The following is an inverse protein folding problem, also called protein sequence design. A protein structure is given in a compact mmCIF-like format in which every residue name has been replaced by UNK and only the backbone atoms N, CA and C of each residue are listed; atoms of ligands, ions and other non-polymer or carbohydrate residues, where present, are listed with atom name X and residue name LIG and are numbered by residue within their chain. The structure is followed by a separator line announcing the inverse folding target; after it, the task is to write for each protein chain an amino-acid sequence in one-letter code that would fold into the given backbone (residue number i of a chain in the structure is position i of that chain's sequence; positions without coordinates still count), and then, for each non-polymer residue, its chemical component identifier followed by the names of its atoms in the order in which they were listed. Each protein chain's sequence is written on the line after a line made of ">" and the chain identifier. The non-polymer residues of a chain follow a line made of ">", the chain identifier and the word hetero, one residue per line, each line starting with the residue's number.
data_IF_415210582578
#
_entry.id   IF_415210582578
#
_cell.length_a   1.000
_cell.length_b   1.000
_cell.length_c   1.000
_cell.angle_alpha   90.00
_cell.angle_beta   90.00
_cell.angle_gamma   90.00
#
_symmetry.space_group_name_H-M   'P 1'
#
loop_
_entity.id
_entity.type
_entity.pdbx_description
1 polymer ?
#
# COMPACT_ATOMS: atom_id res chain seq x y z
N UNK A 1 4.27 3.40 10.04
CA UNK A 1 3.02 2.96 10.48
C UNK A 1 2.09 4.12 9.25
N UNK A 2 1.04 3.44 8.67
CA UNK A 2 0.23 4.70 7.84
C UNK A 2 -0.97 5.21 8.87
N UNK A 3 -1.32 6.60 9.14
CA UNK A 3 -2.42 7.40 9.77
C UNK A 3 -3.69 7.12 8.82
N UNK A 4 -4.80 7.21 9.35
CA UNK A 4 -6.33 7.28 8.76
C UNK A 4 -6.00 8.93 7.58
N UNK A 5 -5.85 8.82 6.22
CA UNK A 5 -6.16 9.91 5.68
C UNK A 5 -5.38 10.80 6.04
N UNK A 6 -3.93 10.26 6.22
CA UNK A 6 -2.46 11.45 6.17
C UNK A 6 -1.70 10.58 5.06
N UNK A 7 -1.63 11.03 3.96
CA UNK A 7 -0.91 10.61 2.54
C UNK A 7 1.08 10.75 3.23
N UNK A 8 1.89 9.72 2.99
CA UNK A 8 2.74 9.82 3.00
C UNK A 8 3.53 10.12 1.75
N UNK A 9 3.98 11.05 1.64
CA UNK A 9 4.73 11.80 0.21
C UNK A 9 5.91 11.95 -0.16
N UNK A 10 6.94 11.59 -1.31
CA UNK A 10 8.01 11.94 -1.30
C UNK A 10 8.34 10.20 -0.93
N UNK A 11 7.69 9.37 -1.44
CA UNK A 11 8.23 8.22 -1.24
C UNK A 11 8.71 7.71 -2.62
N UNK A 12 10.40 7.03 -2.42
CA UNK A 12 11.18 6.11 -3.41
C UNK A 12 12.16 5.42 -2.91
N UNK A 13 12.30 4.15 -4.32
CA UNK A 13 13.29 3.17 -3.73
C UNK A 13 13.98 2.71 -5.12
N UNK A 14 15.44 2.16 -4.86
CA UNK A 14 15.94 1.69 -5.82
C UNK A 14 15.16 0.34 -6.43
N UNK A 15 15.15 -0.20 -7.82
CA UNK A 15 14.73 -1.48 -8.48
C UNK A 15 15.41 -2.11 -7.54
N UNK A 16 13.91 -3.33 -7.00
CA UNK A 16 14.52 -4.84 -6.01
C UNK A 16 14.44 -4.37 -4.84
N UNK A 17 14.17 -2.71 -4.25
CA UNK A 17 13.70 -2.95 -3.17
C UNK A 17 11.88 -2.70 -2.74
N UNK A 18 11.80 -2.55 -1.35
CA UNK A 18 10.48 -2.61 -0.94
C UNK A 18 10.56 -2.29 0.20
N UNK A 19 9.40 -0.77 0.02
CA UNK A 19 9.20 -0.10 1.47
C UNK A 19 8.32 -1.08 1.87
N UNK A 20 7.99 -1.09 3.45
CA UNK A 20 6.97 -2.02 4.14
C UNK A 20 6.74 -1.00 5.17
N UNK A 21 5.07 -0.97 5.23
CA UNK A 21 4.11 -0.15 6.04
C UNK A 21 3.03 -0.58 6.83
N UNK A 22 2.74 -0.18 7.89
CA UNK A 22 1.63 -0.88 8.71
C UNK A 22 0.43 0.14 9.07
N UNK A 23 -0.69 -0.30 8.83
CA UNK A 23 -1.56 0.42 9.15
C UNK A 23 -2.86 -0.42 10.03
N UNK A 24 -3.18 0.13 11.18
CA UNK A 24 -4.28 -0.83 12.48
C UNK A 24 -5.15 -0.05 11.86
N UNK A 25 -6.24 -0.88 11.57
CA UNK A 25 -8.03 -0.98 11.33
C UNK A 25 -8.50 -0.94 12.67
N UNK A 26 -9.40 -0.45 13.06
CA UNK A 26 -10.21 -0.68 14.15
C UNK A 26 -11.30 -1.58 14.09
N UNK A 27 -12.13 -2.30 14.48
CA UNK A 27 -13.08 -2.97 14.09
C UNK A 27 -14.54 -1.83 13.97
N UNK A 28 -15.22 -2.33 13.27
CA UNK A 28 -16.38 -2.08 12.51
C UNK A 28 -16.03 -0.53 11.39
N UNK A 29 -15.04 -0.71 11.06
CA UNK A 29 -14.64 -0.13 9.95
C UNK A 29 -15.23 -0.90 8.24
N UNK A 30 -16.12 0.23 7.75
CA UNK A 30 -16.41 -0.29 6.38
C UNK A 30 -16.03 -1.01 5.18
N UNK A 31 -14.76 -0.21 5.08
CA UNK A 31 -13.85 0.08 4.08
C UNK A 31 -12.55 0.02 4.72
N UNK A 32 -11.32 -0.18 3.94
CA UNK A 32 -9.91 -0.08 3.86
C UNK A 32 -9.81 0.31 2.49
N UNK A 33 -9.06 1.77 2.03
CA UNK A 33 -8.84 2.16 1.08
C UNK A 33 -7.48 3.10 0.80
N UNK A 34 -6.28 2.13 0.23
CA UNK A 34 -5.05 2.19 0.38
C UNK A 34 -4.93 2.84 -1.28
N UNK A 35 -4.37 3.94 -1.14
CA UNK A 35 -4.12 4.74 -2.78
C UNK A 35 -2.97 4.93 -2.60
N UNK A 36 -1.97 4.53 -4.04
CA UNK A 36 -0.53 5.40 -4.25
C UNK A 36 -0.72 5.87 -5.63
N UNK A 37 -0.30 6.97 -5.65
CA UNK A 37 0.01 7.70 -6.98
C UNK A 37 0.56 9.16 -6.99
N UNK A 38 1.24 9.42 -8.21
CA UNK A 38 2.01 10.71 -8.60
C UNK A 38 3.55 9.64 -8.53
N UNK A 39 4.72 11.00 -8.51
CA UNK A 39 5.96 10.25 -8.84
C UNK A 39 6.37 9.70 -10.12
N UNK A 40 7.76 8.99 -10.50
CA UNK A 40 7.71 8.83 -11.40
C UNK A 40 8.46 6.96 -11.49
N UNK A 41 8.17 5.90 -12.38
CA UNK A 41 9.06 4.99 -12.08
C UNK A 41 7.66 3.89 -12.24
N UNK A 42 8.14 2.58 -11.50
CA UNK A 42 7.26 1.28 -11.52
C UNK A 42 6.88 0.94 -9.93
N UNK A 43 5.87 1.56 -9.24
CA UNK A 43 5.51 0.83 -7.56
C UNK A 43 4.56 0.22 -7.78
N UNK A 44 4.83 -1.00 -6.94
CA UNK A 44 3.58 -2.12 -6.79
C UNK A 44 3.05 -2.09 -5.36
N UNK A 45 2.21 -1.87 -5.29
CA UNK A 45 1.16 -2.03 -3.71
C UNK A 45 0.82 -3.85 -3.73
N UNK A 46 1.29 -4.09 -2.68
CA UNK A 46 0.86 -5.37 -1.86
C UNK A 46 0.19 -5.15 -0.27
N UNK A 47 -1.24 -5.27 -0.34
CA UNK A 47 -1.72 -5.64 0.85
C UNK A 47 -2.20 -6.70 1.55
N UNK A 48 -1.78 -6.60 3.14
CA UNK A 48 -2.52 -7.90 3.60
C UNK A 48 -2.67 -7.91 4.79
N UNK A 49 -3.75 -8.39 5.26
CA UNK A 49 -4.11 -8.65 7.05
C UNK A 49 -3.12 -9.29 7.94
N UNK A 50 -2.93 -8.88 8.91
CA UNK A 50 -1.86 -9.67 10.15
C UNK A 50 -0.82 -10.19 9.67
N UNK A 51 -0.31 -10.24 8.71
CA UNK A 51 1.35 -10.20 7.77
C UNK A 51 1.56 -9.64 6.87
N UNK A 52 2.89 -9.80 6.93
CA UNK A 52 3.78 -8.68 5.75
C UNK A 52 3.55 -9.38 4.52
N UNK A 53 3.16 -8.88 3.28
CA UNK A 53 2.41 -9.52 2.18
C UNK A 53 3.92 -9.93 1.37
N UNK A 54 3.79 -11.17 0.74
CA UNK A 54 4.75 -11.49 -0.25
C UNK A 54 4.61 -11.67 -1.51
N UNK A 55 5.14 -12.05 -3.09
CA UNK A 55 4.66 -11.37 -4.35
C UNK A 55 3.99 -12.66 -4.55
N UNK A 56 3.58 -13.96 -3.88
CA UNK A 56 2.68 -14.86 -4.10
C UNK A 56 1.09 -14.81 -3.18
N UNK A 57 1.19 -13.91 -1.70
CA UNK A 57 0.85 -13.95 -0.64
C UNK A 57 0.78 -12.63 -0.76
N UNK A 58 -0.71 -12.47 -1.12
CA UNK A 58 -1.36 -11.04 -1.05
C UNK A 58 -2.94 -11.18 -0.51
N UNK A 59 -3.30 -9.82 0.06
CA UNK A 59 -4.87 -9.60 -0.16
C UNK A 59 -5.38 -8.92 -1.30
N UNK A 60 -4.61 -7.88 -1.57
CA UNK A 60 -4.79 -7.05 -2.48
C UNK A 60 -3.72 -6.65 -3.23
N UNK A 61 -3.94 -6.60 -4.69
CA UNK A 61 -3.07 -6.12 -5.51
C UNK A 61 -3.85 -5.75 -6.82
N UNK A 62 -3.89 -4.60 -6.97
CA UNK A 62 -4.79 -3.75 -8.28
C UNK A 62 -4.48 -4.00 -10.16
N UNK A 63 -3.23 -4.75 -10.04
CA UNK A 63 -2.49 -4.91 -11.11
C UNK A 63 -2.60 -4.01 -11.93
N UNK A 64 -2.32 -2.89 -12.05
CA UNK A 64 -1.91 -1.64 -12.77
C UNK A 64 -0.72 -1.04 -12.77
N UNK A 65 -0.14 -0.90 -13.96
CA UNK A 65 0.92 -0.50 -14.47
C UNK A 65 1.67 0.87 -14.02
N UNK A 66 2.28 1.19 -13.40
CA UNK A 66 2.72 2.26 -13.15
C UNK A 66 2.78 2.72 -11.63
N UNK A 67 2.85 4.03 -11.27
CA UNK A 67 2.85 4.69 -9.64
C UNK A 67 1.40 4.63 -8.85
N UNK A 68 0.43 4.59 -9.92
CA UNK A 68 -1.36 5.33 -9.87
C UNK A 68 -1.92 3.97 -9.60
N UNK A 69 -2.00 2.87 -8.24
CA UNK A 69 -2.67 1.79 -7.46
C UNK A 69 -3.64 1.98 -6.52
N UNK A 70 -4.64 1.36 -6.51
CA UNK A 70 -5.79 1.84 -5.34
C UNK A 70 -6.37 0.44 -4.79
N UNK A 71 -6.10 0.08 -4.08
CA UNK A 71 -6.82 -1.20 -3.39
C UNK A 71 -7.48 -0.55 -2.44
N UNK A 72 -9.22 -1.46 -2.45
CA UNK A 72 -9.63 -1.34 -1.83
C UNK A 72 -10.57 -2.42 -1.19
N UNK A 73 -10.41 -2.37 -0.27
CA UNK A 73 -11.32 -3.71 0.81
C UNK A 73 -12.30 -3.14 1.25
N UNK A 74 -13.36 -4.11 1.46
CA UNK A 74 -14.84 -4.18 1.87
C UNK A 74 -14.62 -5.13 3.09
N UNK A 75 -14.84 -4.19 4.17
CA UNK A 75 -15.16 -4.92 5.49
C UNK A 75 -14.24 -5.63 6.09
N UNK A 76 -13.09 -4.38 6.56
CA UNK A 76 -11.72 -4.84 6.38
C UNK A 76 -11.64 -5.54 8.05
N UNK A 77 -11.06 -7.02 8.22
CA UNK A 77 -10.81 -7.16 9.42
C UNK A 77 -10.31 -6.13 10.64
N UNK A 78 -10.84 -6.08 11.70
CA UNK A 78 -9.94 -5.44 12.89
C UNK A 78 -8.53 -6.25 12.89
N UNK A 79 -7.43 -5.10 12.99
CA UNK A 79 -6.27 -5.28 13.43
C UNK A 79 -5.33 -4.54 12.31
N UNK A 80 -4.02 -5.10 12.58
CA UNK A 80 -2.76 -4.63 11.84
C UNK A 80 -2.82 -4.87 10.35
N UNK A 81 -2.81 -3.65 9.19
CA UNK A 81 -2.03 -4.23 7.82
C UNK A 81 -1.74 -4.30 7.26
N UNK A 82 -0.80 -4.85 6.18
CA UNK A 82 0.56 -4.71 6.47
C UNK A 82 0.51 -4.43 4.68
N UNK A 83 1.57 -3.40 4.39
CA UNK A 83 1.34 -2.33 3.09
C UNK A 83 3.00 -2.06 2.92
N UNK A 84 2.88 -3.28 1.51
CA UNK A 84 4.25 -3.21 0.89
C UNK A 84 4.32 -2.39 -0.56
N UNK A 85 5.13 -1.30 -0.30
CA UNK A 85 5.62 -0.89 -1.34
C UNK A 85 6.71 -1.20 -2.27
N UNK A 86 6.60 -1.80 -3.58
CA UNK A 86 7.93 -2.71 -4.29
C UNK A 86 8.25 -2.02 -5.27
N UNK A 87 9.58 -1.60 -5.58
CA UNK A 87 10.19 -0.40 -6.73
C UNK A 87 10.46 -2.15 -7.86
N UNK A 88 9.33 -2.26 -8.63
CA UNK A 88 9.40 -2.71 -10.31
C UNK A 88 10.55 -2.41 -10.60
N UNK A 89 10.58 -0.86 -10.90
CA UNK A 89 11.44 -0.08 -11.31
C UNK A 89 11.86 0.98 -10.49
N UNK A 90 12.85 1.49 -10.40
CA UNK A 90 13.21 2.67 -9.53
C UNK A 90 12.54 3.87 -9.62
N UNK A 91 11.61 4.25 -7.98
CA UNK A 91 10.32 4.97 -8.39
C UNK A 91 10.73 6.24 -7.25
N UNK A 92 10.11 6.99 -7.45
CA UNK A 92 10.72 8.26 -6.61
C UNK A 92 9.58 9.09 -6.96
N UNK A 93 9.19 10.50 -5.76
CA UNK A 93 7.69 10.92 -5.65
C UNK A 93 6.68 10.45 -5.17
N UNK A 94 6.26 8.93 -4.99
CA UNK A 94 5.45 8.59 -4.73
C UNK A 94 4.30 9.21 -4.06
N UNK A 95 3.15 8.89 -3.84
CA UNK A 95 2.39 9.52 -2.11
C UNK A 95 1.58 8.43 -2.52
N UNK A 96 1.55 7.58 -1.16
CA UNK A 96 0.93 6.35 -0.29
C UNK A 96 -0.19 7.20 1.05
N UNK A 97 -1.35 6.64 0.55
CA UNK A 97 -2.53 7.57 1.48
C UNK A 97 -3.11 5.93 2.40
N UNK A 98 -3.20 5.81 3.08
CA UNK A 98 -4.28 4.52 3.60
C UNK A 98 -5.30 5.61 4.00
N UNK A 99 -6.82 5.18 3.99
CA UNK A 99 -7.98 5.24 4.18
C UNK A 99 -8.77 4.55 5.23
N UNK A 100 -9.36 4.31 6.41
CA UNK A 100 -10.41 3.11 6.82
C UNK A 100 -11.41 4.01 7.30
#
# INVERSE_FOLDING_TARGET
>A
VLQNNVPVTGLGAASGASLAYTVTVPSGRSQLKVTLAGGSGDADLYIRSGSAPTDTVYTCRPYLSGNNETCTITSPAAGTWHVRVKAYSTFSGVTLTAQY
#
